data_IF_675397628676
#
_entry.id   IF_675397628676
#
_cell.length_a   1.000
_cell.length_b   1.000
_cell.length_c   1.000
_cell.angle_alpha   90.00
_cell.angle_beta   90.00
_cell.angle_gamma   90.00
#
_symmetry.space_group_name_H-M   'P 1'
#
loop_
_entity.id
_entity.type
_entity.pdbx_description
1 polymer ?
#
# COMPACT_ATOMS: atom_id res chain seq x y z
N UNK A 1 -14.85 -11.98 -25.51
CA UNK A 1 -13.77 -11.96 -24.85
C UNK A 1 -14.89 -13.50 -23.50
N UNK A 2 -13.92 -14.66 -23.33
CA UNK A 2 -14.60 -15.31 -22.27
C UNK A 2 -14.29 -14.33 -20.84
N UNK A 3 -15.20 -14.92 -19.99
CA UNK A 3 -15.27 -13.76 -18.61
C UNK A 3 -13.96 -14.57 -17.93
N UNK A 4 -13.36 -13.49 -17.20
CA UNK A 4 -11.96 -13.57 -16.50
C UNK A 4 -11.89 -14.80 -15.33
N UNK A 5 -11.23 -15.92 -15.21
CA UNK A 5 -10.77 -16.71 -13.91
C UNK A 5 -11.69 -15.95 -12.46
N UNK A 6 -12.56 -16.68 -11.96
CA UNK A 6 -13.03 -15.73 -10.58
C UNK A 6 -12.23 -14.93 -9.94
N UNK A 7 -10.97 -15.40 -10.36
CA UNK A 7 -9.91 -14.37 -8.84
C UNK A 7 -9.78 -12.94 -9.52
N UNK A 8 -10.00 -12.78 -10.69
CA UNK A 8 -9.76 -11.56 -11.58
C UNK A 8 -10.97 -10.80 -11.68
N UNK A 9 -12.20 -11.20 -11.33
CA UNK A 9 -13.97 -10.63 -11.73
C UNK A 9 -13.87 -9.45 -11.04
N UNK A 10 -12.97 -9.79 -9.77
CA UNK A 10 -13.66 -8.63 -8.70
C UNK A 10 -12.67 -8.14 -7.86
N UNK A 11 -11.57 -7.08 -8.30
CA UNK A 11 -10.55 -6.65 -7.66
C UNK A 11 -10.43 -5.31 -7.29
N UNK A 12 -10.75 -5.13 -5.79
CA UNK A 12 -10.74 -3.53 -5.26
C UNK A 12 -9.21 -3.42 -5.28
N UNK A 13 -9.16 -2.46 -5.65
CA UNK A 13 -7.65 -1.10 -5.62
C UNK A 13 -8.07 0.11 -4.56
N UNK A 14 -7.25 0.26 -3.64
CA UNK A 14 -7.01 0.89 -2.11
C UNK A 14 -5.86 2.02 -2.32
N UNK A 15 -5.97 2.88 -2.34
CA UNK A 15 -4.46 3.67 -2.02
C UNK A 15 -4.56 5.14 -2.49
N UNK A 16 -3.08 5.95 -2.69
CA UNK A 16 -3.13 6.99 -3.33
C UNK A 16 -3.93 7.04 -4.46
N UNK A 17 -4.76 7.87 -5.48
CA UNK A 17 -5.67 8.12 -6.71
C UNK A 17 -4.35 7.78 -7.46
N UNK A 18 -3.39 8.76 -7.56
CA UNK A 18 -2.65 8.37 -8.97
C UNK A 18 -1.99 6.92 -9.40
N UNK A 19 -1.65 6.64 -8.14
CA UNK A 19 -1.06 5.22 -8.35
C UNK A 19 -1.74 4.08 -8.20
N UNK A 20 -3.66 4.25 -7.30
CA UNK A 20 -4.37 3.09 -7.74
C UNK A 20 -4.88 3.13 -9.10
N UNK A 21 -5.58 4.47 -9.65
CA UNK A 21 -5.70 4.50 -11.21
C UNK A 21 -4.65 3.63 -11.80
N UNK A 22 -3.37 3.79 -11.50
CA UNK A 22 -2.29 3.27 -12.76
C UNK A 22 -2.20 1.72 -12.55
N UNK A 23 -2.55 1.07 -11.25
CA UNK A 23 -2.76 -0.48 -11.53
C UNK A 23 -4.03 -0.69 -11.86
N UNK A 24 -5.10 -0.19 -11.59
CA UNK A 24 -6.50 -0.24 -12.13
C UNK A 24 -6.18 -0.54 -13.29
N UNK A 25 -5.70 0.34 -14.50
CA UNK A 25 -5.40 -0.07 -15.78
C UNK A 25 -4.34 -0.98 -16.14
N UNK A 26 -3.65 -0.92 -15.36
CA UNK A 26 -2.70 -2.65 -15.77
C UNK A 26 -3.41 -3.44 -15.60
N UNK A 27 -3.94 -4.08 -14.54
CA UNK A 27 -5.06 -4.83 -14.05
C UNK A 27 -6.30 -5.25 -15.13
N UNK A 28 -6.91 -4.12 -15.76
CA UNK A 28 -8.02 -4.17 -16.73
C UNK A 28 -7.39 -4.51 -18.00
N UNK A 29 -5.72 -3.92 -18.33
CA UNK A 29 -5.45 -4.52 -19.09
C UNK A 29 -5.31 -5.76 -19.26
N UNK A 30 -5.16 -6.61 -18.10
CA UNK A 30 -4.62 -7.83 -18.29
C UNK A 30 -6.12 -8.69 -17.99
N UNK A 31 -7.32 -8.01 -18.38
CA UNK A 31 -8.52 -8.51 -18.10
C UNK A 31 -9.32 -9.02 -17.17
N UNK A 32 -8.48 -8.37 -16.21
CA UNK A 32 -9.15 -8.09 -14.69
C UNK A 32 -10.61 -7.00 -14.47
N UNK A 33 -11.48 -7.27 -13.86
CA UNK A 33 -12.53 -6.47 -13.18
C UNK A 33 -12.05 -5.68 -12.26
N UNK A 34 -11.12 -5.14 -12.28
CA UNK A 34 -10.42 -4.28 -11.05
C UNK A 34 -11.21 -2.66 -11.10
N UNK A 35 -11.53 -1.97 -9.93
CA UNK A 35 -11.67 -1.23 -9.63
C UNK A 35 -11.25 -0.08 -7.99
N UNK A 36 -11.12 0.98 -8.50
CA UNK A 36 -11.10 2.02 -7.07
C UNK A 36 -11.94 1.57 -6.32
N UNK A 37 -11.93 1.75 -4.97
CA UNK A 37 -12.53 1.38 -4.04
C UNK A 37 -11.97 2.54 -2.49
N UNK A 38 -13.26 3.06 -1.98
CA UNK A 38 -12.32 4.01 -0.83
C UNK A 38 -11.56 3.02 0.52
N UNK A 39 -10.99 3.54 1.19
CA UNK A 39 -10.24 2.84 2.47
C UNK A 39 -11.75 2.01 3.46
N UNK A 40 -12.74 3.23 3.51
CA UNK A 40 -13.11 3.01 4.92
C UNK A 40 -13.88 1.22 4.87
N UNK A 41 -14.15 0.89 3.43
CA UNK A 41 -14.82 -0.76 3.23
C UNK A 41 -13.89 -1.17 1.90
N UNK A 42 -12.69 -1.58 1.97
CA UNK A 42 -11.94 -2.63 0.80
C UNK A 42 -12.53 -3.48 0.98
N UNK A 43 -12.95 -3.95 1.77
CA UNK A 43 -13.88 -5.87 1.94
C UNK A 43 -15.35 -6.12 1.67
N UNK A 44 -16.08 -5.05 1.46
CA UNK A 44 -17.42 -4.51 0.94
C UNK A 44 -17.71 -5.51 -0.32
N UNK A 45 -18.97 -6.24 -0.41
CA UNK A 45 -19.25 -7.41 -1.26
C UNK A 45 -18.43 -8.45 -1.33
N UNK A 46 -17.51 -8.48 -0.88
CA UNK A 46 -16.50 -9.41 -0.73
C UNK A 46 -15.57 -10.22 -2.06
N UNK A 47 -15.25 -9.14 -2.43
CA UNK A 47 -14.18 -8.85 -3.65
C UNK A 47 -13.19 -10.26 -3.48
N UNK A 48 -12.74 -10.40 -5.10
CA UNK A 48 -11.90 -11.37 -5.19
C UNK A 48 -10.17 -11.16 -4.96
N UNK A 49 -9.88 -10.23 -4.23
CA UNK A 49 -9.38 -9.64 -3.92
C UNK A 49 -8.55 -8.05 -3.80
N UNK A 50 -7.81 -7.90 -2.99
CA UNK A 50 -7.83 -6.47 -2.66
C UNK A 50 -6.11 -6.37 -3.08
N UNK A 51 -6.01 -5.17 -4.03
CA UNK A 51 -4.64 -4.41 -3.94
C UNK A 51 -4.66 -3.07 -3.14
N UNK A 52 -3.72 -2.91 -2.30
CA UNK A 52 -3.27 -1.90 -0.97
C UNK A 52 -2.23 -1.16 -1.36
N UNK A 53 -2.36 -0.13 -1.96
CA UNK A 53 -1.62 0.76 -2.96
C UNK A 53 -0.80 2.18 -1.61
N UNK A 54 0.00 1.67 -0.90
CA UNK A 54 0.46 2.36 0.38
C UNK A 54 1.44 3.43 -0.38
N UNK A 55 1.34 5.34 0.23
CA UNK A 55 2.30 5.67 -0.16
C UNK A 55 3.04 6.02 0.95
N UNK A 56 4.15 6.10 0.74
CA UNK A 56 5.00 6.12 1.77
C UNK A 56 5.09 7.55 2.36
N UNK A 57 4.70 7.46 3.52
CA UNK A 57 4.28 8.70 4.80
C UNK A 57 5.87 9.55 4.55
N UNK A 58 6.75 9.38 3.99
CA UNK A 58 7.85 9.92 4.67
C UNK A 58 8.91 10.32 2.77
N UNK A 59 8.70 11.74 2.61
CA UNK A 59 9.73 12.21 1.40
C UNK A 59 11.13 11.72 2.01
N UNK A 60 11.64 10.72 1.10
CA UNK A 60 12.93 10.48 1.09
C UNK A 60 13.31 11.75 0.49
N UNK A 61 14.26 12.84 1.39
CA UNK A 61 14.53 13.59 1.07
C UNK A 61 14.79 14.59 1.94
N UNK A 62 16.05 15.22 2.63
CA UNK A 62 16.47 15.69 4.10
C UNK A 62 15.71 16.54 4.39
N UNK A 63 15.98 17.21 5.61
CA UNK A 63 15.61 18.91 6.00
C UNK A 63 16.17 19.53 5.27
N UNK A 64 15.39 20.01 4.68
CA UNK A 64 15.96 21.33 3.32
C UNK A 64 14.22 21.91 2.58
N UNK A 65 14.43 23.17 3.49
CA UNK A 65 13.56 23.96 3.25
C UNK A 65 11.91 23.55 2.63
N UNK A 66 11.30 24.79 3.61
CA UNK A 66 9.71 24.74 3.76
C UNK A 66 9.02 25.58 2.46
N UNK A 67 8.99 25.26 1.48
CA UNK A 67 8.58 25.41 0.46
C UNK A 67 6.69 25.04 -0.04
N UNK A 68 5.92 25.63 1.01
CA UNK A 68 4.66 25.44 -0.14
C UNK A 68 3.74 23.87 -0.28
N UNK A 69 3.23 23.35 0.48
CA UNK A 69 1.96 21.95 0.14
C UNK A 69 0.92 22.61 0.24
N UNK A 70 0.04 23.35 -0.08
CA UNK A 70 -1.38 23.64 -0.12
C UNK A 70 -1.87 22.01 0.22
N UNK A 71 -3.06 21.98 1.42
CA UNK A 71 -3.65 20.52 2.03
C UNK A 71 -3.39 19.77 1.20
N UNK A 72 -2.61 18.65 1.49
CA UNK A 72 -2.98 17.00 0.79
C UNK A 72 -4.24 16.90 2.29
N UNK A 73 -5.17 16.37 1.77
CA UNK A 73 -5.66 15.64 2.51
C UNK A 73 -5.20 14.66 2.83
N UNK A 74 -4.95 14.13 4.14
CA UNK A 74 -4.28 13.45 4.99
C UNK A 74 -4.65 12.10 4.04
N UNK A 75 -3.91 10.96 3.04
CA UNK A 75 -3.95 9.86 2.73
C UNK A 75 -4.28 8.93 3.43
N UNK A 76 -5.31 8.91 3.05
CA UNK A 76 -5.34 7.70 5.12
C UNK A 76 -4.19 6.66 4.87
N UNK A 77 -3.69 6.59 5.90
CA UNK A 77 -2.45 5.76 6.08
C UNK A 77 -2.85 4.29 5.90
N UNK A 78 -2.54 3.27 4.93
CA UNK A 78 -3.21 2.27 4.62
C UNK A 78 -2.83 1.69 5.16
N UNK A 79 -3.49 1.25 6.83
CA UNK A 79 -3.53 1.14 7.47
C UNK A 79 -3.43 -0.34 7.68
N UNK A 80 -2.28 -0.82 8.59
CA UNK A 80 -1.83 -1.98 8.67
C UNK A 80 -2.56 -2.78 8.90
N UNK A 81 -3.86 -2.12 9.84
CA UNK A 81 -5.17 -2.97 10.45
C UNK A 81 -5.80 -2.93 9.50
N UNK A 82 -6.08 -2.12 8.33
CA UNK A 82 -6.85 -3.11 7.35
C UNK A 82 -6.18 -3.87 6.75
N UNK A 83 -5.23 -4.67 6.32
CA UNK A 83 -4.47 -5.56 5.56
C UNK A 83 -4.77 -6.65 6.59
N UNK A 84 -4.47 -6.24 7.95
CA UNK A 84 -4.71 -7.66 8.78
C UNK A 84 -6.44 -8.21 8.90
N UNK A 85 -7.15 -7.24 9.04
CA UNK A 85 -8.87 -7.23 8.70
C UNK A 85 -9.26 -7.88 7.44
N UNK A 86 -7.98 -7.99 6.30
CA UNK A 86 -8.60 -8.54 5.03
C UNK A 86 -7.98 -9.92 5.59
N UNK A 87 -7.11 -10.54 6.16
CA UNK A 87 -7.07 -11.68 6.45
C UNK A 87 -8.22 -12.81 7.10
N UNK A 88 -9.21 -11.98 8.30
CA UNK A 88 -9.64 -12.42 8.82
C UNK A 88 -10.96 -12.83 8.09
N UNK A 89 -11.15 -12.10 7.07
CA UNK A 89 -12.12 -12.40 5.66
C UNK A 89 -11.70 -13.29 5.00
N UNK A 90 -10.42 -13.61 4.74
CA UNK A 90 -9.89 -15.25 4.10
C UNK A 90 -10.31 -14.11 2.11
N UNK A 91 -10.05 -12.82 2.50
CA UNK A 91 -9.86 -12.05 1.75
C UNK A 91 -8.05 -11.84 0.78
N UNK A 92 -8.09 -12.31 -0.50
CA UNK A 92 -6.25 -12.73 -0.97
C UNK A 92 -5.92 -10.93 -1.16
N UNK A 93 -4.71 -10.24 -0.56
CA UNK A 93 -4.28 -9.50 -1.05
C UNK A 93 -2.89 -9.16 -1.63
N UNK A 94 -2.60 -8.03 -1.78
CA UNK A 94 -1.27 -7.64 -2.49
C UNK A 94 -0.95 -6.22 -2.18
N UNK A 95 0.33 -5.70 -1.30
CA UNK A 95 0.77 -4.38 -1.41
C UNK A 95 1.29 -3.70 -2.37
N UNK A 96 1.18 -2.61 -2.56
CA UNK A 96 1.95 -1.90 -3.55
C UNK A 96 2.23 -0.51 -2.76
N UNK A 97 3.21 0.08 -3.16
CA UNK A 97 3.67 1.48 -3.20
C UNK A 97 4.21 2.14 -4.26
N UNK A 98 4.26 3.60 -4.51
CA UNK A 98 5.24 4.33 -5.22
C UNK A 98 6.57 4.94 -4.67
N UNK A 99 7.17 4.84 -5.53
CA UNK A 99 8.92 5.74 -5.32
C UNK A 99 9.35 6.30 -6.80
N UNK A 100 8.68 7.71 -6.98
CA UNK A 100 9.06 8.29 -7.73
C UNK A 100 8.01 8.18 -8.84
N UNK A 101 8.81 7.38 -9.92
CA UNK A 101 8.08 6.99 -11.26
C UNK A 101 7.53 5.18 -11.20
N UNK A 102 8.16 4.87 -9.88
CA UNK A 102 8.04 3.28 -9.95
C UNK A 102 7.15 3.05 -9.34
N UNK A 103 6.26 1.51 -9.61
CA UNK A 103 5.36 1.24 -8.58
C UNK A 103 5.76 -0.29 -8.29
N UNK A 104 6.37 -0.63 -6.88
CA UNK A 104 6.69 -1.67 -6.40
C UNK A 104 5.48 -2.93 -6.02
N UNK A 105 5.45 -4.12 -6.41
CA UNK A 105 4.22 -4.31 -5.93
C UNK A 105 4.96 -5.72 -5.08
N UNK A 106 4.33 -5.74 -4.33
CA UNK A 106 4.64 -7.05 -2.92
C UNK A 106 4.44 -8.36 -3.51
N UNK A 107 4.43 -9.65 -2.96
CA UNK A 107 4.15 -10.63 -3.56
C UNK A 107 2.96 -10.61 -2.50
N UNK A 108 1.58 -11.28 -3.64
CA UNK A 108 0.69 -12.29 -3.01
C UNK A 108 0.30 -12.15 -1.86
N UNK A 109 -0.58 -12.25 -0.79
CA UNK A 109 -0.80 -12.61 0.31
C UNK A 109 -2.40 -13.55 0.02
N UNK A 110 -2.16 -14.86 -0.09
CA UNK A 110 -3.29 -16.23 -0.01
C UNK A 110 -3.78 -16.69 1.32
N UNK A 111 -3.20 -16.53 2.23
CA UNK A 111 -3.35 -17.26 3.70
C UNK A 111 -2.48 -16.53 4.63
N UNK A 112 -3.20 -16.27 5.86
CA UNK A 112 -2.22 -15.82 6.99
C UNK A 112 -0.99 -16.20 7.37
N UNK A 113 -0.33 -15.63 7.52
CA UNK A 113 1.14 -15.62 7.50
C UNK A 113 2.36 -15.71 6.14
N UNK A 114 1.71 -15.25 4.92
CA UNK A 114 1.98 -14.72 4.01
C UNK A 114 2.57 -13.61 4.05
N UNK A 115 2.91 -12.57 2.70
CA UNK A 115 3.49 -11.46 2.93
C UNK A 115 2.42 -10.46 3.48
N UNK A 116 3.13 -10.49 5.29
CA UNK A 116 2.45 -9.37 6.47
C UNK A 116 3.08 -8.15 6.25
N UNK A 117 2.35 -7.23 7.03
CA UNK A 117 2.14 -5.42 6.94
C UNK A 117 4.22 -5.95 7.76
N UNK A 118 4.43 -7.00 8.83
CA UNK A 118 5.20 -6.45 9.23
C UNK A 118 6.77 -6.90 8.78
N UNK A 119 6.51 -8.19 7.62
CA UNK A 119 7.43 -8.62 6.20
C UNK A 119 7.92 -7.48 5.38
N UNK A 120 6.73 -6.73 5.11
CA UNK A 120 7.12 -5.46 3.92
C UNK A 120 7.99 -4.54 4.63
N UNK A 121 7.56 -3.76 6.17
CA UNK A 121 8.24 -3.29 7.06
C UNK A 121 10.14 -3.81 6.96
N UNK A 122 10.13 -5.21 7.67
CA UNK A 122 11.07 -5.80 7.95
C UNK A 122 12.40 -5.48 6.61
N UNK A 123 11.13 -5.85 5.11
CA UNK A 123 12.44 -5.62 4.12
C UNK A 123 12.50 -3.90 3.63
N UNK A 124 11.88 -3.16 4.30
CA UNK A 124 11.95 -2.17 3.38
C UNK A 124 13.15 -1.07 4.87
N UNK A 125 13.06 -1.57 6.11
CA UNK A 125 14.23 -1.41 6.45
C UNK A 125 15.40 -2.16 6.23
N UNK A 126 15.49 -3.34 5.90
CA UNK A 126 16.49 -4.05 5.45
C UNK A 126 17.63 -2.88 4.34
N UNK A 127 16.85 -2.42 3.54
CA UNK A 127 17.48 -2.34 1.82
C UNK A 127 17.53 -0.54 2.20
N UNK A 128 16.91 0.27 3.58
CA UNK A 128 17.65 1.64 3.56
C UNK A 128 18.28 2.18 4.44
N UNK A 129 19.41 2.49 3.89
CA UNK A 129 20.75 3.40 4.97
C UNK A 129 19.95 3.91 6.21
N UNK A 130 19.15 4.57 6.21
CA UNK A 130 18.06 4.81 6.87
C UNK A 130 17.52 4.33 8.04
N UNK A 131 17.79 2.74 8.28
CA UNK A 131 16.93 2.03 8.84
C UNK A 131 16.29 2.43 10.54
N UNK A 132 17.47 3.14 10.87
CA UNK A 132 16.93 3.43 12.46
C UNK A 132 15.54 4.40 11.92
N UNK A 133 15.19 5.76 11.20
CA UNK A 133 14.35 6.42 11.40
C UNK A 133 13.10 5.82 10.98
N UNK A 134 13.30 4.84 9.58
CA UNK A 134 12.25 3.86 9.73
C UNK A 134 11.78 3.63 10.66
N UNK A 135 12.34 2.81 11.49
CA UNK A 135 12.09 1.63 12.65
C UNK A 135 10.99 3.00 13.48
N UNK A 136 11.33 3.74 13.71
CA UNK A 136 11.15 5.35 14.94
C UNK A 136 9.52 5.01 14.51
N UNK A 137 9.73 5.58 12.88
CA UNK A 137 8.03 5.91 12.12
C UNK A 137 7.08 4.79 12.46
N UNK A 138 7.70 3.10 12.08
CA UNK A 138 6.68 1.96 12.30
C UNK A 138 6.44 2.06 13.65
N UNK A 139 7.05 2.62 14.64
CA UNK A 139 6.85 1.87 15.80
C UNK A 139 5.83 3.31 16.75
N UNK A 140 5.83 4.38 15.60
CA UNK A 140 5.21 5.38 16.35
C UNK A 140 5.93 6.53 17.70
N UNK A 141 7.15 5.94 17.14
CA UNK A 141 8.25 6.72 18.30
C UNK A 141 9.03 7.74 17.57
N UNK A 142 9.09 9.23 18.59
CA UNK A 142 10.05 10.46 18.16
C UNK A 142 11.43 9.38 17.29
N UNK A 143 12.21 9.59 16.35
CA UNK A 143 12.95 9.69 16.42
C UNK A 143 14.06 11.18 16.60
N UNK A 144 14.53 10.71 17.92
CA UNK A 144 15.40 11.76 18.09
C UNK A 144 16.43 12.63 17.30
N UNK A 145 16.55 13.31 16.86
CA UNK A 145 17.55 14.32 16.14
C UNK A 145 18.47 14.01 16.32
N UNK A 146 19.80 13.10 15.82
CA UNK A 146 21.30 13.44 16.05
C UNK A 146 21.43 14.75 16.24
N UNK A 147 22.43 15.02 17.33
CA UNK A 147 22.61 16.82 17.84
C UNK A 147 23.58 16.91 17.02
N UNK A 148 23.71 17.88 16.40
CA UNK A 148 24.15 18.89 15.55
C UNK A 148 26.09 18.64 15.60
#
# INVERSE_FOLDING_TARGET
MPDPPAALRDVRVVGDPATADAVVRALRALGAGARTAGPADPAADRPSAVVLCAVPSVPIGGAGEAGGAETTEAVPDIDHELADRLFELGIPRQYCHREGAIVWMEPPALAPGDVTAAHVRARRLATTPAHRELAAHWSGAAVEEPAP
#
